data_IF_358827056926
#
_entry.id   IF_358827056926
#
_cell.length_a   1.000
_cell.length_b   1.000
_cell.length_c   1.000
_cell.angle_alpha   90.00
_cell.angle_beta   90.00
_cell.angle_gamma   90.00
#
_symmetry.space_group_name_H-M   'P 1'
#
loop_
_entity.id
_entity.type
_entity.pdbx_description
1 polymer ?
#
# COMPACT_ATOMS: atom_id res chain seq x y z
N UNK A 1 5.51 -18.29 16.75
CA UNK A 1 4.59 -18.34 17.93
C UNK A 1 2.73 -18.97 18.24
N UNK A 2 2.46 -19.21 16.90
CA UNK A 2 1.20 -19.86 16.55
C UNK A 2 1.43 -20.73 15.44
N UNK A 3 1.22 -21.75 15.91
CA UNK A 3 1.16 -22.92 14.48
C UNK A 3 -0.35 -22.68 13.41
N UNK A 4 -0.14 -21.75 13.54
CA UNK A 4 -1.75 -21.16 12.52
C UNK A 4 -1.39 -20.11 11.19
N UNK A 5 -2.04 -20.40 9.83
CA UNK A 5 -1.53 -19.68 9.14
C UNK A 5 -2.39 -18.13 9.45
N UNK A 6 -1.32 -17.38 9.18
CA UNK A 6 -2.41 -15.78 9.19
C UNK A 6 -2.35 -15.32 7.40
N UNK A 7 -3.52 -15.24 7.01
CA UNK A 7 -4.16 -14.60 5.57
C UNK A 7 -4.46 -13.60 5.64
N UNK A 8 -3.42 -12.38 5.18
CA UNK A 8 -3.65 -11.33 4.93
C UNK A 8 -4.85 -11.22 3.92
N UNK A 9 -6.11 -10.09 3.63
CA UNK A 9 -7.37 -9.57 3.22
C UNK A 9 -7.23 -8.20 3.00
N UNK A 10 -7.64 -7.84 2.07
CA UNK A 10 -8.48 -6.53 2.02
C UNK A 10 -9.54 -6.08 1.53
N UNK A 11 -10.39 -5.48 2.57
CA UNK A 11 -11.72 -5.26 2.11
C UNK A 11 -11.95 -3.46 3.38
N UNK A 12 -12.85 -3.07 2.89
CA UNK A 12 -13.09 -2.09 3.12
C UNK A 12 -14.85 -2.30 3.68
N UNK A 13 -15.38 -1.12 4.51
CA UNK A 13 -17.09 -0.61 5.18
C UNK A 13 -17.53 -0.44 3.77
N UNK A 14 -16.98 0.12 2.97
CA UNK A 14 -18.28 0.54 1.15
C UNK A 14 -17.98 -0.85 0.48
N UNK A 15 -17.07 -2.01 0.85
CA UNK A 15 -16.88 -3.18 0.27
C UNK A 15 -18.08 -4.63 0.68
N UNK A 16 -18.14 -4.15 2.22
CA UNK A 16 -19.31 -5.24 2.69
C UNK A 16 -18.88 -6.32 2.53
N UNK A 17 -17.72 -6.71 2.35
CA UNK A 17 -16.95 -7.85 2.19
C UNK A 17 -15.53 -7.98 1.96
N UNK A 18 -14.76 -9.14 1.65
CA UNK A 18 -13.52 -9.26 1.22
C UNK A 18 -13.22 -9.15 0.12
N UNK A 19 -12.66 -8.60 -0.52
CA UNK A 19 -12.62 -8.35 -1.96
C UNK A 19 -11.13 -9.09 -2.48
N UNK A 20 -9.83 -8.98 -1.57
CA UNK A 20 -8.93 -9.84 -2.24
C UNK A 20 -8.18 -10.68 -0.65
N UNK A 21 -8.11 -12.22 -0.87
CA UNK A 21 -7.55 -12.25 0.00
C UNK A 21 -6.37 -13.13 -0.65
N UNK A 22 -6.17 -13.43 0.31
CA UNK A 22 -4.90 -15.39 0.66
C UNK A 22 -5.46 -16.40 0.70
N UNK A 23 -6.83 -16.57 -0.16
CA UNK A 23 -7.34 -17.87 0.12
C UNK A 23 -6.92 -19.42 0.04
N UNK A 24 -7.50 -20.20 0.56
CA UNK A 24 -6.80 -21.42 0.48
C UNK A 24 -6.28 -22.41 -0.98
N UNK A 25 -6.82 -21.62 -2.19
CA UNK A 25 -6.88 -22.26 -3.12
C UNK A 25 -5.96 -21.31 -4.23
N UNK A 26 -5.02 -20.86 -3.74
CA UNK A 26 -3.80 -19.90 -4.02
C UNK A 26 -3.08 -20.21 -3.30
N UNK A 27 -1.92 -20.24 -4.32
CA UNK A 27 -0.58 -20.23 -3.48
C UNK A 27 -0.66 -18.88 -2.14
N UNK A 28 0.08 -19.06 -1.17
CA UNK A 28 -0.06 -17.84 -0.19
C UNK A 28 1.47 -16.84 -0.44
N UNK A 29 1.37 -16.04 -1.14
CA UNK A 29 2.80 -14.94 -1.26
C UNK A 29 2.51 -13.79 0.62
N UNK A 30 3.81 -14.23 0.94
CA UNK A 30 3.81 -13.13 2.04
C UNK A 30 3.87 -11.79 2.09
N UNK A 31 3.04 -11.10 3.06
CA UNK A 31 3.51 -9.71 2.24
C UNK A 31 2.06 -9.34 1.35
N UNK A 32 1.58 -10.09 0.79
CA UNK A 32 0.82 -9.94 -0.55
C UNK A 32 -0.60 -9.79 0.50
N UNK A 33 -1.63 -9.20 -0.14
CA UNK A 33 -3.34 -9.27 -0.22
C UNK A 33 -3.79 -10.10 -0.41
N UNK A 34 -3.11 -10.94 -1.28
CA UNK A 34 -3.61 -12.03 -2.11
C UNK A 34 -4.41 -11.88 -3.50
N UNK A 35 -5.30 -12.33 -4.05
CA UNK A 35 -6.25 -12.33 -5.57
C UNK A 35 -7.65 -12.09 -5.14
N UNK A 36 -8.21 -11.28 -6.16
CA UNK A 36 -9.43 -11.00 -6.00
C UNK A 36 -10.17 -12.24 -6.13
N UNK A 37 -11.05 -12.10 -4.51
CA UNK A 37 -12.39 -13.66 -4.61
C UNK A 37 -13.01 -14.09 -6.13
N UNK A 38 -13.61 -15.42 -6.40
CA UNK A 38 -14.31 -15.30 -7.48
C UNK A 38 -15.15 -14.22 -7.44
N UNK A 39 -15.21 -13.97 -8.76
CA UNK A 39 -16.42 -13.03 -8.95
C UNK A 39 -16.22 -11.25 -8.65
N UNK A 40 -15.29 -11.17 -8.37
CA UNK A 40 -14.75 -9.48 -7.82
C UNK A 40 -13.67 -9.59 -8.94
N UNK A 41 -13.63 -8.56 -10.09
CA UNK A 41 -12.42 -7.60 -10.66
C UNK A 41 -11.83 -6.66 -9.88
N UNK A 42 -10.61 -6.77 -9.99
CA UNK A 42 -9.84 -5.81 -9.33
C UNK A 42 -8.86 -5.47 -10.54
N UNK A 43 -8.50 -4.14 -10.54
CA UNK A 43 -7.27 -3.47 -11.10
C UNK A 43 -6.69 -2.64 -10.19
N UNK A 44 -5.49 -2.50 -10.59
CA UNK A 44 -4.66 -0.78 -10.45
C UNK A 44 -4.66 -0.16 -11.59
N UNK A 45 -5.09 1.22 -11.06
CA UNK A 45 -5.85 2.22 -12.07
C UNK A 45 -4.82 3.79 -12.01
N UNK A 46 -4.83 4.15 -12.73
CA UNK A 46 -4.10 5.59 -12.89
C UNK A 46 -5.47 6.76 -12.25
N UNK A 47 -5.55 7.68 -12.25
CA UNK A 47 -6.29 8.76 -11.80
C UNK A 47 -7.44 8.67 -13.09
N UNK A 48 -6.71 8.80 -13.97
CA UNK A 48 -8.46 8.57 -15.29
C UNK A 48 -8.94 7.32 -15.67
N UNK A 49 -8.61 6.39 -14.50
CA UNK A 49 -9.24 5.11 -14.43
C UNK A 49 -8.73 3.93 -15.68
N UNK A 50 -7.83 4.27 -16.43
CA UNK A 50 -6.90 3.42 -17.08
C UNK A 50 -6.38 2.32 -16.35
N UNK A 51 -6.31 1.15 -16.65
CA UNK A 51 -5.75 -0.16 -15.84
C UNK A 51 -4.03 0.46 -16.23
N UNK A 52 -3.56 0.12 -15.27
CA UNK A 52 -1.88 0.22 -15.03
C UNK A 52 -1.78 -0.92 -15.40
N UNK A 53 -0.14 -1.17 -15.71
CA UNK A 53 0.47 -2.75 -16.17
C UNK A 53 1.19 -3.10 -14.72
N UNK A 54 1.15 -4.58 -14.75
CA UNK A 54 1.68 -4.87 -13.44
C UNK A 54 3.44 -4.58 -13.38
N UNK A 55 3.31 -4.71 -11.36
CA UNK A 55 4.70 -3.72 -10.96
C UNK A 55 4.98 -2.72 -11.05
N UNK A 56 3.19 -1.60 -11.76
CA UNK A 56 3.11 -0.24 -11.48
C UNK A 56 2.38 0.26 -10.67
N UNK A 57 2.91 1.41 -9.40
CA UNK A 57 2.19 1.63 -8.40
C UNK A 57 0.79 2.44 -8.60
N UNK A 58 -0.51 2.56 -8.39
CA UNK A 58 -1.55 3.24 -9.01
C UNK A 58 -2.56 3.11 -7.70
N UNK A 59 -4.11 3.49 -8.09
CA UNK A 59 -5.35 3.09 -7.13
C UNK A 59 -5.75 2.16 -6.80
N UNK A 60 -5.60 1.33 -6.06
CA UNK A 60 -6.62 -0.15 -6.26
C UNK A 60 -8.34 0.29 -6.20
N UNK A 61 -8.63 -0.49 -7.49
CA UNK A 61 -9.86 -0.43 -7.74
C UNK A 61 -10.68 -1.73 -8.27
N UNK A 62 -11.80 -1.62 -7.65
CA UNK A 62 -12.71 -2.72 -7.66
C UNK A 62 -13.95 -2.47 -8.86
N UNK A 63 -14.13 -3.34 -10.10
CA UNK A 63 -15.16 -2.93 -11.06
C UNK A 63 -16.52 -2.70 -10.34
N UNK A 64 -17.59 -2.45 -10.44
CA UNK A 64 -18.89 -2.05 -9.79
C UNK A 64 -19.81 -3.37 -10.28
N UNK A 65 -20.88 -3.77 -9.03
CA UNK A 65 -21.50 -4.56 -9.28
C UNK A 65 -21.61 -6.27 -8.46
N UNK A 66 -20.46 -5.99 -7.65
CA UNK A 66 -20.70 -6.89 -6.65
C UNK A 66 -21.91 -7.05 -5.48
N UNK A 67 -22.53 -8.08 -4.95
CA UNK A 67 -23.38 -8.30 -4.24
C UNK A 67 -23.13 -7.42 -2.92
N UNK A 68 -22.60 -6.78 -2.42
CA UNK A 68 -22.03 -6.13 -1.39
C UNK A 68 -21.93 -4.85 -1.38
N UNK A 69 -21.51 -4.43 -2.25
CA UNK A 69 -21.29 -3.15 -2.61
C UNK A 69 -21.82 -2.33 -1.68
N UNK A 70 -21.72 -0.96 -1.34
CA UNK A 70 -22.32 0.12 -0.82
C UNK A 70 -23.21 0.81 -1.70
N UNK A 71 -24.87 0.97 -1.48
CA UNK A 71 -25.52 1.42 -2.45
C UNK A 71 -25.68 3.00 -1.87
N UNK A 72 -25.01 3.58 -1.33
CA UNK A 72 -25.13 5.23 -0.77
C UNK A 72 -24.69 5.42 0.29
N UNK A 73 -24.31 7.19 0.06
CA UNK A 73 -24.03 7.41 1.51
C UNK A 73 -24.60 8.11 1.98
N UNK A 74 -24.96 7.86 3.52
CA UNK A 74 -26.66 8.55 4.08
C UNK A 74 -26.79 10.41 3.68
N UNK A 75 -27.60 11.08 3.08
CA UNK A 75 -27.75 12.07 2.64
C UNK A 75 -26.30 12.86 1.86
N UNK A 76 -25.60 12.52 1.14
CA UNK A 76 -24.44 12.53 0.80
C UNK A 76 -23.81 12.00 -0.79
N UNK A 77 -24.77 12.50 -1.72
CA UNK A 77 -24.86 11.62 -3.18
C UNK A 77 -23.62 12.24 -4.06
N UNK A 78 -23.12 13.39 -3.29
CA UNK A 78 -21.58 13.53 -3.90
C UNK A 78 -20.84 12.94 -3.21
N UNK A 79 -20.59 12.84 -2.40
CA UNK A 79 -19.90 11.48 -1.79
C UNK A 79 -19.58 10.49 -2.31
N UNK A 80 -20.52 9.88 -2.28
CA UNK A 80 -21.02 8.91 -3.23
C UNK A 80 -20.21 8.76 -4.69
N UNK A 81 -20.67 9.55 -5.19
CA UNK A 81 -20.00 9.63 -7.16
C UNK A 81 -18.46 10.03 -7.10
N UNK A 82 -17.82 10.48 -5.59
CA UNK A 82 -16.76 10.96 -5.99
C UNK A 82 -16.13 9.29 -5.34
N UNK A 83 -16.23 8.49 -5.08
CA UNK A 83 -15.49 7.24 -5.19
C UNK A 83 -15.80 6.36 -6.13
N UNK A 84 -16.45 6.78 -7.56
CA UNK A 84 -16.19 6.39 -8.59
C UNK A 84 -15.62 6.60 -10.04
N UNK A 85 -14.28 5.90 -10.91
CA UNK A 85 -13.84 6.61 -11.97
C UNK A 85 -14.72 5.78 -12.94
N UNK A 86 -15.18 5.61 -13.41
CA UNK A 86 -15.90 5.11 -14.58
C UNK A 86 -17.14 4.04 -13.86
N UNK A 87 -16.14 2.91 -14.41
CA UNK A 87 -16.57 1.54 -13.75
C UNK A 87 -15.92 1.31 -12.55
N UNK A 88 -15.27 1.86 -12.35
CA UNK A 88 -14.01 1.48 -10.92
C UNK A 88 -14.80 1.96 -9.87
N UNK A 89 -14.78 1.30 -8.60
CA UNK A 89 -15.07 2.04 -7.57
C UNK A 89 -12.81 2.12 -6.92
N UNK A 90 -12.57 3.33 -6.55
CA UNK A 90 -11.41 3.88 -6.25
C UNK A 90 -11.39 3.19 -4.49
N UNK A 91 -10.80 2.76 -3.99
CA UNK A 91 -10.59 2.90 -2.80
C UNK A 91 -10.29 3.82 -1.84
N UNK A 92 -8.97 4.52 -2.18
CA UNK A 92 -8.06 5.74 -1.77
C UNK A 92 -7.32 5.02 -0.99
N UNK A 93 -6.92 3.93 -1.72
CA UNK A 93 -5.80 3.16 -1.23
C UNK A 93 -4.36 2.93 -2.70
N UNK A 94 -3.53 3.09 -2.11
CA UNK A 94 -2.38 2.21 -3.29
C UNK A 94 -1.49 1.32 -3.14
N UNK A 95 -1.61 0.92 -4.51
CA UNK A 95 -0.94 -0.52 -4.32
C UNK A 95 -0.38 -0.95 -5.76
N UNK A 96 0.27 -1.90 -5.80
CA UNK A 96 0.04 -2.66 -7.37
C UNK A 96 0.33 -3.90 -7.60
N UNK A 97 -0.24 -4.29 -8.60
CA UNK A 97 -0.28 -5.88 -9.31
C UNK A 97 0.93 -6.62 -9.62
N UNK A 98 1.32 -7.53 -8.88
CA UNK A 98 2.65 -8.46 -9.32
C UNK A 98 2.61 -9.14 -11.15
N UNK A 99 3.00 -9.59 -11.85
CA UNK A 99 2.94 -10.64 -12.75
C UNK A 99 1.84 -12.01 -12.24
N UNK A 100 1.83 -12.48 -11.20
CA UNK A 100 1.71 -13.31 -10.84
C UNK A 100 -0.13 -13.24 -10.64
N UNK A 101 -0.69 -11.91 -10.45
CA UNK A 101 -1.90 -11.33 -10.27
C UNK A 101 -1.97 -11.47 -8.44
N UNK A 102 -1.15 -10.89 -7.67
CA UNK A 102 -1.09 -10.75 -7.00
C UNK A 102 -1.01 -9.47 -6.11
N UNK A 103 -1.75 -8.80 -5.00
CA UNK A 103 -2.17 -7.37 -5.08
C UNK A 103 -0.88 -7.48 -3.65
N UNK A 104 -0.25 -6.03 -3.88
CA UNK A 104 0.30 -5.61 -2.41
C UNK A 104 0.12 -3.98 -2.18
N UNK A 105 0.02 -4.02 -1.26
CA UNK A 105 -1.02 -2.48 -0.60
C UNK A 105 1.05 -1.96 -0.20
N UNK A 106 0.65 -0.57 -0.61
CA UNK A 106 1.58 0.67 -0.49
C UNK A 106 1.19 1.42 0.41
N UNK A 107 -0.17 1.28 0.89
CA UNK A 107 -0.46 2.76 1.82
C UNK A 107 -1.91 3.34 1.14
N UNK A 108 -2.66 4.25 1.90
CA UNK A 108 -3.52 5.28 1.30
C UNK A 108 -2.66 6.34 0.51
N UNK A 109 -3.20 6.55 -0.29
CA UNK A 109 -3.18 7.43 -2.05
C UNK A 109 -2.70 8.96 -1.11
N UNK A 110 -3.58 9.28 -0.66
CA UNK A 110 -3.35 10.79 0.24
C UNK A 110 -2.06 10.64 1.22
N UNK A 111 -1.50 9.27 1.28
CA UNK A 111 -0.23 9.39 2.18
C UNK A 111 1.31 8.77 1.47
N UNK A 112 0.83 8.84 -0.06
CA UNK A 112 1.91 8.93 -1.19
C UNK A 112 2.52 9.80 -1.35
N UNK A 113 4.17 9.33 -0.75
CA UNK A 113 4.85 10.75 -0.55
C UNK A 113 5.22 11.29 -2.57
N UNK A 114 5.27 11.84 -2.96
CA UNK A 114 5.94 12.58 -3.95
C UNK A 114 6.98 13.20 -3.91
N UNK A 115 7.61 12.14 -4.32
CA UNK A 115 9.60 12.82 -4.78
C UNK A 115 10.05 12.59 -5.99
N UNK A 116 10.42 14.04 -6.39
CA UNK A 116 11.39 14.08 -7.98
C UNK A 116 10.46 12.91 -9.08
N UNK A 117 9.52 13.31 -8.82
CA UNK A 117 8.29 12.49 -9.76
C UNK A 117 7.77 11.34 -9.69
N UNK A 118 8.72 10.88 -8.48
CA UNK A 118 8.24 9.12 -7.98
C UNK A 118 7.16 8.97 -7.01
N UNK A 119 6.18 7.97 -7.41
CA UNK A 119 5.37 7.92 -5.89
C UNK A 119 6.05 6.95 -5.27
N UNK A 120 6.40 7.31 -3.72
CA UNK A 120 6.71 6.08 -2.85
C UNK A 120 5.97 5.82 -1.52
N UNK A 121 5.33 4.82 -1.54
CA UNK A 121 4.11 4.74 -0.74
C UNK A 121 5.08 4.59 1.23
N UNK A 122 4.50 5.46 1.86
CA UNK A 122 5.35 5.67 3.12
C UNK A 122 5.35 3.87 3.64
N UNK A 123 4.24 3.12 3.98
CA UNK A 123 4.50 1.72 4.16
C UNK A 123 5.75 0.68 3.83
N UNK A 124 5.85 1.18 2.60
CA UNK A 124 7.16 0.24 2.03
C UNK A 124 8.44 0.90 2.49
N UNK A 125 8.73 2.18 3.19
CA UNK A 125 9.66 2.79 3.59
C UNK A 125 9.48 2.60 5.09
N UNK A 126 8.56 2.20 5.59
CA UNK A 126 8.83 2.09 7.13
C UNK A 126 8.61 0.45 7.25
N UNK A 127 7.87 -0.63 6.51
CA UNK A 127 8.57 -2.02 6.08
C UNK A 127 9.42 -2.50 6.44
N UNK A 128 10.90 -1.33 5.70
CA UNK A 128 12.46 -1.82 5.38
C UNK A 128 12.35 -1.47 6.49
N UNK A 129 12.27 -0.11 7.23
CA UNK A 129 12.78 0.23 8.32
C UNK A 129 13.21 -0.68 9.69
N UNK A 130 11.77 -1.14 9.94
CA UNK A 130 11.42 -2.17 10.91
C UNK A 130 12.26 -3.41 10.60
N UNK A 131 12.59 -3.95 9.79
CA UNK A 131 13.90 -4.66 9.35
C UNK A 131 15.30 -4.66 10.07
N UNK A 132 15.12 -3.51 9.86
CA UNK A 132 16.82 -3.13 10.61
C UNK A 132 17.03 -3.31 12.33
N UNK A 133 17.74 -4.25 12.33
CA UNK A 133 17.91 -4.96 14.04
C UNK A 133 17.73 -3.80 15.02
N UNK A 134 17.90 -2.73 14.64
CA UNK A 134 17.86 -1.43 15.90
C UNK A 134 16.92 -0.76 15.89
N UNK A 135 15.40 -0.83 14.95
CA UNK A 135 14.19 -0.18 15.11
C UNK A 135 13.44 -1.31 15.81
N UNK A 136 12.52 -0.59 16.60
CA UNK A 136 11.67 -1.36 16.97
C UNK A 136 9.93 -0.92 16.07
N UNK A 137 9.93 0.17 16.30
CA UNK A 137 8.98 0.94 15.24
C UNK A 137 9.27 2.15 14.09
N UNK A 138 8.76 2.40 13.22
CA UNK A 138 8.35 3.92 12.61
C UNK A 138 7.35 4.18 11.68
N UNK A 139 7.39 5.57 11.48
CA UNK A 139 6.76 6.38 10.92
C UNK A 139 7.07 7.24 9.80
N UNK A 140 6.59 7.43 8.71
CA UNK A 140 6.74 7.65 7.23
C UNK A 140 6.21 8.70 7.14
N UNK A 141 6.60 10.19 6.53
CA UNK A 141 5.69 10.98 6.09
C UNK A 141 6.49 11.68 4.45
N UNK A 142 6.09 12.29 3.74
CA UNK A 142 6.49 13.48 2.92
C UNK A 142 6.76 14.79 3.95
N UNK A 143 7.83 15.54 3.72
CA UNK A 143 8.37 16.90 4.11
C UNK A 143 8.66 17.92 2.94
N UNK A 144 7.72 18.69 2.80
CA UNK A 144 8.11 19.49 1.54
C UNK A 144 9.03 20.02 1.39
N UNK A 145 9.96 19.63 -0.05
CA UNK A 145 10.83 20.22 -0.60
C UNK A 145 10.97 21.13 -1.28
N UNK A 146 11.27 22.11 -1.69
CA UNK A 146 11.49 23.29 -2.98
C UNK A 146 12.11 22.59 -4.17
N UNK A 147 12.67 21.72 -4.80
CA UNK A 147 13.40 21.08 -5.47
C UNK A 147 12.39 19.90 -5.86
N UNK A 148 12.30 18.56 -5.05
CA UNK A 148 12.01 17.53 -4.85
C UNK A 148 10.29 17.39 -5.02
N UNK A 149 9.75 18.57 -4.45
CA UNK A 149 8.48 18.40 -4.06
C UNK A 149 8.21 17.85 -2.72
N UNK A 150 9.00 16.55 -2.66
CA UNK A 150 8.73 16.21 -1.35
C UNK A 150 10.14 15.63 -0.85
N UNK A 151 10.64 15.27 0.40
CA UNK A 151 11.54 14.14 0.63
C UNK A 151 10.89 13.33 1.70
N UNK A 152 11.73 12.05 1.67
CA UNK A 152 10.86 11.27 2.94
C UNK A 152 11.93 11.49 4.60
N UNK A 153 10.73 11.38 5.23
CA UNK A 153 10.96 12.04 6.75
C UNK A 153 10.27 10.97 7.41
N UNK A 154 11.75 9.72 8.17
CA UNK A 154 11.15 8.87 8.88
C UNK A 154 11.79 9.34 10.62
N UNK A 155 10.72 8.79 11.49
CA UNK A 155 10.51 8.80 12.78
C UNK A 155 11.08 7.40 13.13
N UNK A 156 11.50 7.21 13.68
CA UNK A 156 12.34 6.16 14.33
C UNK A 156 12.20 5.53 16.12
N UNK A 157 11.72 4.94 16.81
CA UNK A 157 11.45 4.27 17.63
C UNK A 157 12.51 3.06 17.83
N UNK A 158 14.07 2.97 18.56
CA UNK A 158 14.65 2.27 18.67
C UNK A 158 14.16 1.17 19.89
N UNK A 159 15.01 0.10 19.24
CA UNK A 159 15.22 -0.90 20.17
C UNK A 159 15.59 -1.32 21.42
N UNK A 160 15.74 -1.53 22.64
CA UNK A 160 16.09 -1.38 24.35
C UNK A 160 17.49 -2.13 23.72
N UNK A 161 18.12 -1.30 23.87
CA UNK A 161 19.95 -1.44 24.45
C UNK A 161 20.94 -0.75 23.00
N UNK A 162 20.11 -0.02 22.17
CA UNK A 162 20.10 0.99 21.23
C UNK A 162 20.46 2.38 21.53
N UNK A 163 21.17 3.21 20.93
CA UNK A 163 21.24 4.75 22.20
C UNK A 163 21.60 5.31 20.14
N UNK A 164 20.42 6.98 20.36
CA UNK A 164 20.71 7.43 19.11
C UNK A 164 22.17 8.08 18.80
N UNK A 165 22.59 7.67 17.76
CA UNK A 165 24.28 7.81 17.45
C UNK A 165 23.73 8.40 15.61
N UNK A 166 24.84 9.67 15.36
CA UNK A 166 24.97 9.80 13.92
C UNK A 166 25.37 8.65 12.77
N UNK A 167 26.19 7.39 13.43
CA UNK A 167 26.62 6.44 12.86
C UNK A 167 25.18 5.20 12.63
N UNK A 168 24.44 5.04 13.76
CA UNK A 168 23.16 4.29 13.67
C UNK A 168 22.39 5.11 12.43
N UNK A 169 22.20 6.50 12.68
CA UNK A 169 21.36 7.07 11.54
C UNK A 169 21.42 6.83 10.18
N UNK A 170 23.23 6.74 10.08
CA UNK A 170 23.50 6.65 8.32
C UNK A 170 23.08 5.01 8.33
N UNK A 171 23.66 4.26 9.36
CA UNK A 171 22.99 2.93 9.16
C UNK A 171 21.76 2.52 9.00
N UNK A 172 20.97 2.93 9.49
CA UNK A 172 19.72 3.02 8.78
C UNK A 172 19.17 3.77 7.67
N UNK A 173 19.88 4.45 7.42
CA UNK A 173 19.33 5.20 6.12
C UNK A 173 20.25 4.20 5.04
N UNK A 174 21.32 3.74 5.12
CA UNK A 174 22.13 3.00 4.03
C UNK A 174 21.58 1.87 4.08
N UNK A 175 20.81 0.48 4.93
CA UNK A 175 19.92 -0.26 5.03
C UNK A 175 18.79 -0.02 4.02
N UNK A 176 18.16 0.89 4.39
CA UNK A 176 16.82 1.54 3.73
C UNK A 176 17.19 1.31 2.07
N UNK A 177 18.29 2.39 1.41
CA UNK A 177 18.23 2.43 0.55
C UNK A 177 19.21 1.37 -0.58
N UNK A 178 19.47 0.84 0.50
CA UNK A 178 19.74 -0.79 -0.53
C UNK A 178 19.07 -1.42 -0.71
N UNK A 179 18.16 -1.51 0.28
CA UNK A 179 17.04 -2.72 0.48
C UNK A 179 15.51 -1.83 -0.77
N UNK A 180 15.49 -0.67 -0.86
CA UNK A 180 14.49 -0.37 -1.68
C UNK A 180 14.77 -0.46 -3.38
N UNK A 181 16.11 0.15 -3.24
CA UNK A 181 16.80 0.32 -4.64
C UNK A 181 17.07 -1.12 -5.47
N UNK A 182 16.95 -2.56 -4.63
CA UNK A 182 16.77 -3.83 -4.93
C UNK A 182 15.44 -4.23 -5.84
N UNK A 183 14.19 -3.59 -5.10
CA UNK A 183 12.69 -3.78 -5.41
C UNK A 183 12.76 -2.86 -6.80
N UNK A 184 13.69 -1.86 -7.49
CA UNK A 184 13.14 -0.87 -8.66
C UNK A 184 14.09 -1.13 -9.36
N UNK A 185 14.87 -1.99 -9.64
CA UNK A 185 15.48 -2.92 -10.65
C UNK A 185 15.07 -3.83 -11.64
#
# INVERSE_FOLDING_TARGET
>A
VYDKRVLDTWWMTETGGHMIVNYPAVDVKLGSMGKPLPGIEAAIVDDEGNELPPNRMGNLAIKKGWPSMMHAIWKNPEKYDSYFIGDWYVSGDSAYKDEDGYYWFQGRVDDVIMTAGERVGPFEVESKLVEHEAVAEAGVIGKPDPVRGEIIKAFVALREGYEPSDELKQSIKQFVKEGLSAHSA
#
